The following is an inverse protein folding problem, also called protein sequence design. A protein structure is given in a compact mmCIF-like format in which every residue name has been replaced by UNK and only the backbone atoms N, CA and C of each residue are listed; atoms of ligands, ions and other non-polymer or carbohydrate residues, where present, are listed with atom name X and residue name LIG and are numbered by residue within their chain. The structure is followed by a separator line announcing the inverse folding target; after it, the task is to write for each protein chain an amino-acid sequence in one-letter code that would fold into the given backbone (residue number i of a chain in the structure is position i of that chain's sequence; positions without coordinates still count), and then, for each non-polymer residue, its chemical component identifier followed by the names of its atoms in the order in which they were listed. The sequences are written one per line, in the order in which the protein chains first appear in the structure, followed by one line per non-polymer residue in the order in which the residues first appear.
data_IF_873262172938
#
_entry.id   IF_873262172938
#
_cell.length_a   1.000
_cell.length_b   1.000
_cell.length_c   1.000
_cell.angle_alpha   90.00
_cell.angle_beta   90.00
_cell.angle_gamma   90.00
#
_symmetry.space_group_name_H-M   'P 1'
#
loop_
_entity.id
_entity.type
_entity.pdbx_description
1 polymer ?
#
# COMPACT_ATOMS: atom_id res chain seq x y z
N UNK A 1 -3.52 -0.09 9.89
CA UNK A 1 -3.45 -1.24 9.09
C UNK A 1 -4.69 -2.05 9.37
N UNK A 2 -5.03 -3.55 8.34
CA UNK A 2 -6.00 -3.49 7.79
C UNK A 2 -5.24 -5.39 8.29
N UNK A 3 -5.86 -6.43 9.18
CA UNK A 3 -5.69 -7.70 9.33
C UNK A 3 -6.92 -7.90 9.04
N UNK A 4 -6.53 -9.19 7.78
CA UNK A 4 -7.64 -10.65 7.57
C UNK A 4 -8.11 -11.37 8.49
N UNK A 5 -9.68 -10.51 9.30
CA UNK A 5 -10.08 -11.07 10.56
C UNK A 5 -11.28 -12.12 10.35
N UNK A 6 -10.99 -12.46 8.89
CA UNK A 6 -12.35 -13.18 8.60
C UNK A 6 -11.71 -15.03 8.75
N UNK A 7 -10.94 -15.54 8.40
CA UNK A 7 -10.44 -16.31 7.85
C UNK A 7 -8.88 -16.87 8.56
N UNK A 8 -8.56 -16.02 9.82
CA UNK A 8 -7.38 -16.01 10.25
C UNK A 8 -6.28 -16.74 9.63
N UNK A 9 -5.63 -16.09 8.46
CA UNK A 9 -4.97 -16.47 7.42
C UNK A 9 -3.76 -15.86 7.65
N UNK A 10 -3.43 -14.97 8.68
CA UNK A 10 -2.28 -14.41 8.63
C UNK A 10 -1.93 -13.27 7.57
N UNK A 11 -2.92 -12.99 6.83
CA UNK A 11 -2.39 -11.90 5.57
C UNK A 11 -2.91 -10.61 6.46
N UNK A 12 -1.70 -9.35 5.93
CA UNK A 12 -2.65 -7.99 6.86
C UNK A 12 -1.46 -7.01 5.57
N UNK A 13 -2.57 -5.54 5.43
CA UNK A 13 -2.09 -5.02 4.94
C UNK A 13 -1.98 -3.67 5.79
N UNK A 14 -0.65 -2.67 4.93
CA UNK A 14 -0.83 -1.35 5.14
C UNK A 14 -0.94 -0.96 4.00
N UNK A 15 -0.96 0.64 4.33
CA UNK A 15 -0.94 2.23 3.73
C UNK A 15 -0.19 3.72 4.72
N UNK A 16 0.31 4.01 4.33
CA UNK A 16 0.73 4.89 4.65
C UNK A 16 0.52 5.90 3.20
N UNK A 17 0.62 7.37 3.27
CA UNK A 17 1.27 8.53 2.57
C UNK A 17 2.39 9.00 3.09
N UNK A 18 3.05 10.08 2.27
CA UNK A 18 4.25 10.48 1.93
C UNK A 18 4.42 11.75 1.20
N UNK A 19 4.62 12.90 1.57
CA UNK A 19 5.01 14.11 1.39
C UNK A 19 6.31 14.14 1.29
N UNK A 20 6.98 14.53 0.58
CA UNK A 20 8.49 15.40 0.64
C UNK A 20 8.50 16.86 0.67
N UNK A 21 8.59 17.55 1.88
CA UNK A 21 8.03 18.86 2.01
C UNK A 21 9.85 19.49 2.30
N UNK A 22 10.84 18.70 1.94
CA UNK A 22 11.72 19.02 2.51
C UNK A 22 12.49 19.89 0.48
N UNK A 23 13.57 20.11 0.71
CA UNK A 23 14.43 20.27 -0.27
C UNK A 23 15.86 19.76 -0.84
N UNK A 24 15.40 18.37 -0.29
CA UNK A 24 16.63 17.33 -0.64
C UNK A 24 15.69 15.90 -1.27
N UNK A 25 16.03 15.23 -1.83
CA UNK A 25 15.62 13.91 -2.51
C UNK A 25 15.46 13.20 -1.02
N UNK A 26 14.01 12.49 -0.91
CA UNK A 26 13.48 11.89 0.05
C UNK A 26 13.46 10.30 -0.67
N UNK A 27 14.17 9.21 -0.20
CA UNK A 27 13.64 7.80 -0.86
C UNK A 27 13.82 6.98 0.50
N UNK A 28 12.35 6.19 0.32
CA UNK A 28 11.68 5.45 0.95
C UNK A 28 12.43 4.03 0.92
N UNK A 29 13.59 3.84 1.83
CA UNK A 29 14.52 2.49 1.45
C UNK A 29 13.94 1.53 2.46
N UNK A 30 13.04 1.00 3.61
CA UNK A 30 12.63 0.36 4.26
C UNK A 30 10.99 0.34 5.07
N UNK A 31 10.58 -0.63 4.74
CA UNK A 31 9.29 -0.42 5.69
C UNK A 31 9.51 -2.07 6.67
N UNK A 32 9.36 -1.73 8.32
CA UNK A 32 9.24 -2.93 9.26
C UNK A 32 8.44 -2.79 10.12
N UNK A 33 7.95 -4.08 10.06
CA UNK A 33 6.46 -4.33 11.07
C UNK A 33 7.10 -5.33 12.19
N UNK A 34 6.85 -4.89 13.28
CA UNK A 34 7.27 -5.57 14.45
C UNK A 34 8.96 -6.19 14.36
N UNK A 35 9.78 -5.25 13.48
CA UNK A 35 11.47 -5.47 13.43
C UNK A 35 11.48 -6.47 12.41
N UNK A 36 10.86 -6.76 11.44
CA UNK A 36 10.73 -7.80 10.19
C UNK A 36 10.22 -6.59 8.83
N UNK A 37 11.53 -6.66 7.93
CA UNK A 37 11.62 -5.88 6.74
C UNK A 37 10.04 -6.72 5.95
N UNK A 38 9.93 -5.61 5.20
CA UNK A 38 8.54 -6.10 4.11
C UNK A 38 9.32 -6.25 2.93
N UNK A 39 9.65 -6.97 2.10
CA UNK A 39 10.15 -6.89 1.08
C UNK A 39 9.54 -5.90 -0.25
N UNK A 40 10.17 -5.48 -1.10
CA UNK A 40 9.81 -4.21 -2.11
C UNK A 40 8.83 -4.63 -3.19
N UNK A 41 8.87 -6.23 -3.03
CA UNK A 41 7.94 -6.81 -4.23
C UNK A 41 6.82 -6.98 -3.36
N UNK A 42 6.29 -7.11 -2.32
CA UNK A 42 4.87 -6.69 -1.33
C UNK A 42 4.54 -4.99 -1.45
N UNK A 43 5.14 -4.15 -2.00
CA UNK A 43 4.58 -2.42 -2.09
C UNK A 43 4.50 -2.05 -3.24
N UNK A 44 3.26 -0.93 -3.47
CA UNK A 44 3.05 -1.00 -4.11
C UNK A 44 2.36 0.72 -3.98
N UNK A 45 3.37 1.57 -4.94
CA UNK A 45 3.17 3.01 -5.27
C UNK A 45 2.79 3.56 -6.12
N UNK A 46 2.59 5.06 -5.71
CA UNK A 46 1.93 5.52 -7.57
C UNK A 46 3.33 6.04 -8.08
N UNK A 47 3.05 5.69 -9.54
CA UNK A 47 4.09 5.82 -10.36
C UNK A 47 4.37 7.47 -10.32
N UNK A 48 5.36 7.86 -10.26
CA UNK A 48 6.13 9.45 -10.89
C UNK A 48 5.30 9.95 -11.95
N UNK A 49 4.90 9.34 -12.55
CA UNK A 49 5.08 9.55 -13.95
C UNK A 49 3.29 10.55 -14.39
N UNK A 50 2.18 10.08 -13.49
CA UNK A 50 1.44 10.84 -13.32
C UNK A 50 1.08 11.13 -12.52
N UNK A 51 2.09 11.51 -11.05
CA UNK A 51 1.72 12.13 -9.77
C UNK A 51 0.28 11.53 -9.27
N UNK A 52 0.14 12.37 -8.06
CA UNK A 52 -0.96 12.07 -7.73
C UNK A 52 -1.89 13.00 -7.17
N UNK A 53 -2.81 13.35 -7.75
CA UNK A 53 -3.96 14.84 -7.56
C UNK A 53 -4.30 14.75 -6.05
N UNK A 54 -4.75 15.97 -5.55
CA UNK A 54 -5.24 16.16 -4.26
C UNK A 54 -6.56 15.51 -3.78
N UNK A 55 -7.35 15.12 -4.73
CA UNK A 55 -8.60 14.53 -4.34
C UNK A 55 -7.95 12.93 -4.18
N UNK A 56 -6.86 12.80 -4.97
CA UNK A 56 -6.61 11.00 -5.04
C UNK A 56 -5.70 11.06 -4.15
N UNK A 57 -5.24 11.93 -3.38
CA UNK A 57 -4.58 12.50 -2.34
C UNK A 57 -5.31 12.16 -0.67
N UNK A 58 -6.40 12.84 -0.92
CA UNK A 58 -7.27 12.88 0.48
C UNK A 58 -7.61 11.32 0.45
N UNK A 59 -8.30 10.79 -0.52
CA UNK A 59 -9.30 9.61 -0.57
C UNK A 59 -8.65 7.87 -0.32
N UNK A 60 -7.16 8.31 0.14
CA UNK A 60 -5.95 7.30 -0.03
C UNK A 60 -6.71 6.93 1.34
N UNK A 61 -5.56 5.36 1.97
CA UNK A 61 -5.65 5.10 2.99
C UNK A 61 -6.89 4.71 3.15
N UNK A 62 -7.53 3.89 2.41
CA UNK A 62 -8.41 3.09 2.38
C UNK A 62 -8.24 1.38 2.07
N UNK A 63 -8.92 0.68 3.10
CA UNK A 63 -9.47 -1.22 2.85
C UNK A 63 -10.60 -0.94 1.93
N UNK A 64 -10.18 -1.43 1.09
CA UNK A 64 -11.12 -2.26 -0.07
C UNK A 64 -11.72 -3.67 -0.21
N UNK A 65 -11.21 -4.46 1.24
CA UNK A 65 -11.57 -5.62 1.34
C UNK A 65 -10.70 -6.62 0.59
N UNK A 66 -10.66 -7.71 1.45
CA UNK A 66 -9.53 -9.34 0.84
C UNK A 66 -10.05 -10.33 -0.47
N UNK A 67 -9.57 -10.45 -1.61
CA UNK A 67 -10.84 -11.29 -2.12
C UNK A 67 -10.02 -12.47 -2.43
N UNK A 68 -8.83 -13.00 -1.54
CA UNK A 68 -8.91 -14.02 -1.45
C UNK A 68 -7.37 -15.00 -0.27
N UNK A 69 -8.22 -15.51 0.62
CA UNK A 69 -7.52 -16.36 1.92
C UNK A 69 -6.27 -16.67 1.62
N UNK A 70 -6.09 -17.10 0.62
CA UNK A 70 -4.89 -18.16 0.09
C UNK A 70 -3.33 -17.83 -0.17
N UNK A 71 -3.76 -15.76 -0.83
CA UNK A 71 -2.63 -15.71 -1.18
C UNK A 71 -2.55 -13.94 -1.14
N UNK A 72 -4.02 -13.54 0.43
CA UNK A 72 -3.81 -11.96 0.92
C UNK A 72 -4.33 -11.01 0.07
N UNK A 73 -4.19 -11.36 -1.33
CA UNK A 73 -4.36 -9.97 -2.21
C UNK A 73 -5.70 -9.12 -1.68
N UNK A 74 -5.15 -7.66 -1.74
CA UNK A 74 -5.73 -7.02 -1.64
C UNK A 74 -7.43 -6.95 -2.56
N UNK A 75 -8.31 -6.12 -2.23
CA UNK A 75 -9.49 -5.75 -3.67
C UNK A 75 -9.08 -4.42 -4.25
N UNK A 76 -8.75 -4.61 -5.32
CA UNK A 76 -8.69 -3.54 -6.25
C UNK A 76 -9.72 -2.70 -6.48
N UNK A 77 -10.79 -2.62 -5.71
CA UNK A 77 -12.09 -2.19 -6.45
C UNK A 77 -12.11 -3.06 -7.73
N UNK A 78 -13.41 -3.61 -7.63
CA UNK A 78 -13.96 -4.60 -8.67
C UNK A 78 -12.92 -5.60 -9.70
N UNK A 79 -12.23 -6.50 -9.00
CA UNK A 79 -12.25 -7.94 -9.33
C UNK A 79 -10.50 -7.96 -9.83
N UNK A 80 -10.08 -8.91 -8.53
CA UNK A 80 -9.19 -9.99 -9.21
C UNK A 80 -9.48 -11.00 -9.73
N UNK A 81 -8.47 -11.51 -11.06
CA UNK A 81 -8.69 -12.40 -11.39
C UNK A 81 -9.46 -13.39 -12.66
N UNK A 82 -10.20 -12.28 -13.35
CA UNK A 82 -10.89 -13.11 -14.55
C UNK A 82 -10.61 -12.27 -15.67
N UNK A 83 -10.78 -10.66 -16.10
CA UNK A 83 -11.15 -9.90 -16.91
C UNK A 83 -10.26 -8.32 -16.68
N UNK A 84 -9.64 -8.62 -18.00
CA UNK A 84 -8.59 -6.95 -18.31
C UNK A 84 -9.93 -6.22 -18.53
N UNK A 85 -9.19 -4.97 -17.38
CA UNK A 85 -9.94 -3.76 -17.56
C UNK A 85 -8.48 -2.75 -17.96
N UNK A 86 -9.47 -2.04 -19.18
CA UNK A 86 -8.08 -0.97 -19.90
C UNK A 86 -8.73 -0.09 -19.02
N UNK A 87 -8.29 0.71 -18.13
CA UNK A 87 -8.37 2.03 -17.85
C UNK A 87 -7.83 2.79 -18.43
N UNK A 88 -7.92 3.65 -19.80
CA UNK A 88 -6.78 4.71 -20.26
C UNK A 88 -5.94 4.91 -19.97
N UNK A 89 -6.16 5.58 -18.61
CA UNK A 89 -5.07 5.98 -17.91
C UNK A 89 -4.01 4.78 -16.13
N UNK A 90 -4.47 4.04 -16.41
CA UNK A 90 -3.66 2.66 -16.14
C UNK A 90 -4.18 1.32 -16.20
N UNK A 91 -3.13 1.15 -17.16
CA UNK A 91 -3.41 -0.45 -17.57
C UNK A 91 -3.29 -1.54 -16.95
N UNK A 92 -4.27 -2.41 -16.88
CA UNK A 92 -4.43 -3.51 -15.83
C UNK A 92 -4.24 -4.55 -16.95
N UNK A 93 -2.92 -4.73 -17.82
CA UNK A 93 -3.12 -5.97 -18.37
C UNK A 93 -2.10 -7.60 -18.16
N UNK A 94 -2.59 -8.49 -18.15
CA UNK A 94 -1.73 -9.52 -17.61
C UNK A 94 -0.32 -9.31 -17.50
N UNK A 95 0.26 -9.94 -16.61
CA UNK A 95 1.91 -9.35 -16.52
C UNK A 95 2.27 -8.14 -15.71
N UNK A 96 1.26 -7.63 -15.71
CA UNK A 96 1.92 -6.12 -15.33
C UNK A 96 1.26 -6.21 -13.91
N UNK A 97 2.53 -5.99 -12.54
CA UNK A 97 2.05 -5.65 -11.21
C UNK A 97 1.71 -4.61 -10.73
N UNK A 98 0.71 -4.40 -11.02
CA UNK A 98 -0.09 -3.03 -10.68
C UNK A 98 -1.29 -3.24 -10.10
N UNK A 99 -1.19 -2.47 -8.53
CA UNK A 99 -2.51 -2.35 -8.29
C UNK A 99 -3.60 -1.22 -8.59
N UNK A 100 -4.37 -1.43 -8.44
CA UNK A 100 -5.25 -0.28 -9.33
C UNK A 100 -6.43 -0.09 -7.67
N UNK A 101 -6.68 1.04 -7.30
CA UNK A 101 -7.48 1.26 -6.31
C UNK A 101 -9.16 1.86 -6.33
N UNK A 102 -9.90 1.49 -7.42
CA UNK A 102 -11.03 2.23 -7.49
C UNK A 102 -11.71 2.58 -6.32
N UNK A 103 -11.86 3.90 -6.06
CA UNK A 103 -12.70 5.04 -5.71
C UNK A 103 -14.02 5.04 -5.38
N UNK A 104 -15.05 5.12 -4.62
CA UNK A 104 -16.86 4.99 -5.22
C UNK A 104 -17.23 5.43 -6.58
N UNK A 105 -18.21 5.50 -7.26
CA UNK A 105 -18.06 5.55 -8.24
C UNK A 105 -18.22 7.63 -8.61
N UNK A 106 -17.27 7.43 -9.53
CA UNK A 106 -17.31 9.36 -9.53
C UNK A 106 -16.21 9.87 -8.98
N UNK A 107 -15.23 8.96 -7.96
CA UNK A 107 -14.22 9.26 -7.86
C UNK A 107 -12.61 8.82 -8.52
N UNK A 108 -11.89 9.71 -8.16
CA UNK A 108 -10.63 9.08 -9.25
C UNK A 108 -9.68 7.98 -8.70
N UNK A 109 -9.54 7.17 -9.25
CA UNK A 109 -9.01 5.65 -9.56
C UNK A 109 -7.50 5.85 -8.84
N UNK A 110 -6.95 5.41 -7.91
CA UNK A 110 -5.33 5.16 -7.57
C UNK A 110 -4.33 4.08 -8.30
N UNK A 111 -3.80 4.33 -8.74
CA UNK A 111 -3.07 3.58 -9.42
C UNK A 111 -1.53 3.15 -8.90
N UNK A 112 -1.23 2.17 -8.37
CA UNK A 112 0.16 1.78 -7.79
C UNK A 112 0.86 0.73 -9.28
N UNK A 113 2.13 0.90 -8.61
CA UNK A 113 2.81 0.01 -9.64
C UNK A 113 3.90 -0.96 -8.63
N UNK A 114 3.70 -2.11 -8.49
CA UNK A 114 4.84 -3.16 -7.30
C UNK A 114 6.07 -2.48 -7.93
N UNK A 115 7.07 -2.03 -6.70
CA UNK A 115 8.20 -2.12 -6.54
C UNK A 115 8.93 -2.83 -6.81
N UNK A 116 10.49 -2.95 -7.02
CA UNK A 116 11.33 -3.10 -7.07
C UNK A 116 12.77 -2.61 -6.71
N UNK A 117 12.42 -1.71 -5.68
CA UNK A 117 13.51 -1.04 -4.75
C UNK A 117 12.82 0.08 -4.37
N UNK A 118 13.73 1.00 -3.81
CA UNK A 118 13.50 2.04 -3.02
C UNK A 118 12.32 3.13 -3.53
N UNK A 119 11.55 3.65 -3.38
CA UNK A 119 10.70 4.75 -3.62
C UNK A 119 11.66 6.30 -3.71
N UNK A 120 11.91 6.80 -4.62
CA UNK A 120 12.59 8.42 -4.59
C UNK A 120 11.24 8.96 -4.96
N UNK A 121 11.35 10.56 -4.33
CA UNK A 121 10.57 11.42 -4.05
C UNK A 121 11.52 13.03 -4.25
N UNK A 122 11.36 13.42 -5.19
CA UNK A 122 12.22 15.14 -5.55
C UNK A 122 11.12 15.75 -4.13
N UNK A 123 11.82 17.11 -4.01
CA UNK A 123 11.04 17.98 -3.46
C UNK A 123 9.53 18.71 -4.11
N UNK A 124 8.39 18.20 -3.01
CA UNK A 124 7.50 18.53 -3.47
C UNK A 124 6.97 17.95 -3.86
N UNK A 125 7.25 16.27 -4.05
CA UNK A 125 6.00 15.35 -4.64
C UNK A 125 5.38 14.54 -3.90
N UNK A 126 4.89 13.95 -3.76
CA UNK A 126 3.87 13.00 -3.00
C UNK A 126 3.83 11.82 -3.22
N UNK A 127 3.71 10.71 -2.52
CA UNK A 127 3.43 9.20 -3.12
C UNK A 127 2.50 8.77 -1.89
N UNK A 128 1.65 7.53 -2.11
CA UNK A 128 0.84 6.54 -1.39
C UNK A 128 1.60 5.25 -1.47
N UNK A 129 1.55 4.68 -0.68
CA UNK A 129 2.16 3.27 -0.78
C UNK A 129 1.56 2.16 0.29
N UNK A 130 1.31 1.58 -0.65
CA UNK A 130 0.50 0.51 0.39
C UNK A 130 1.15 -1.12 -0.16
N UNK A 131 1.43 -1.77 1.16
CA UNK A 131 2.08 -2.90 1.32
C UNK A 131 1.48 -3.96 1.93
N UNK A 132 1.60 -4.93 1.13
CA UNK A 132 1.41 -6.75 1.68
C UNK A 132 2.26 -6.98 3.13
N UNK A 133 1.84 -6.90 4.22
CA UNK A 133 2.94 -7.69 5.40
C UNK A 133 3.10 -9.18 4.86
N UNK A 134 4.38 -9.14 5.24
CA UNK A 134 4.52 -10.97 5.32
C UNK A 134 3.43 -12.04 6.23
N UNK A 135 3.35 -12.84 5.53
CA UNK A 135 2.45 -13.72 6.22
C UNK A 135 2.50 -13.93 7.70
N UNK A 136 1.54 -14.47 8.54
CA UNK A 136 1.63 -14.41 9.96
C UNK A 136 2.71 -13.61 10.86
N UNK A 137 2.70 -12.35 10.24
CA UNK A 137 3.67 -11.27 11.50
C UNK A 137 2.38 -10.55 12.17
N UNK A 138 1.24 -10.16 11.47
CA UNK A 138 0.33 -9.61 11.62
C UNK A 138 -1.18 -10.82 11.56
N UNK A 139 -1.36 -11.28 12.84
CA UNK A 139 -3.04 -12.37 12.85
C UNK A 139 -4.03 -11.49 13.29
N UNK A 140 -5.53 -12.16 13.09
CA UNK A 140 -6.40 -11.28 13.55
C UNK A 140 -6.46 -11.11 15.57
N UNK A 141 -5.64 -11.87 15.76
CA UNK A 141 -5.46 -11.53 17.41
C UNK A 141 -4.67 -10.18 17.46
N UNK A 142 -3.77 -9.58 16.82
CA UNK A 142 -3.30 -8.65 16.97
C UNK A 142 -4.12 -7.08 16.50
N UNK A 143 -5.45 -7.47 16.00
CA UNK A 143 -6.29 -6.60 15.72
C UNK A 143 -7.18 -6.03 17.41
N UNK A 144 -6.85 -4.25 16.83
CA UNK A 144 -7.10 -3.65 18.15
C UNK A 144 -6.20 -3.34 18.86
N UNK A 145 -4.97 -3.75 18.26
CA UNK A 145 -3.91 -3.63 19.47
C UNK A 145 -2.87 -2.73 18.65
N UNK A 146 -2.04 -1.73 19.57
CA UNK A 146 -0.99 -1.41 18.96
C UNK A 146 0.11 -2.04 18.04
N UNK A 147 0.79 -1.60 17.13
CA UNK A 147 1.86 -2.70 16.67
C UNK A 147 2.94 -1.62 15.34
N UNK A 148 3.63 -1.63 15.84
CA UNK A 148 4.93 -0.78 15.33
C UNK A 148 4.98 -1.00 13.86
N UNK A 149 5.22 0.17 13.66
CA UNK A 149 5.44 0.51 11.53
C UNK A 149 6.39 1.53 11.77
N UNK A 150 8.02 1.17 11.45
CA UNK A 150 8.65 1.98 11.09
C UNK A 150 9.24 2.01 9.56
N UNK A 151 8.59 3.17 9.15
CA UNK A 151 9.46 3.91 7.74
C UNK A 151 10.35 4.77 7.70
N UNK A 152 11.42 3.78 6.96
CA UNK A 152 13.05 4.58 7.06
C UNK A 152 12.95 5.30 5.60
N UNK A 153 13.35 6.94 5.50
CA UNK A 153 14.15 7.26 4.27
C UNK A 153 15.28 7.93 4.26
N UNK A 154 15.95 6.55 4.20
CA UNK A 154 17.47 6.54 4.14
C UNK A 154 17.93 6.37 5.39
N UNK A 155 18.46 7.59 6.61
CA UNK A 155 19.03 7.15 7.79
C UNK A 155 17.80 7.35 8.59
N UNK A 156 16.99 8.45 8.01
CA UNK A 156 16.14 8.75 9.28
C UNK A 156 14.88 8.25 9.04
N UNK A 157 14.34 7.30 10.28
CA UNK A 157 13.18 6.57 10.19
C UNK A 157 12.87 6.65 11.97
N UNK A 158 11.67 6.72 11.91
CA UNK A 158 11.12 6.07 13.19
C UNK A 158 10.25 5.31 13.67
N UNK A 159 10.00 4.07 14.49
CA UNK A 159 9.10 3.76 14.64
C UNK A 159 7.75 4.77 14.80
N UNK A 160 6.59 4.64 14.39
CA UNK A 160 5.38 4.75 14.69
C UNK A 160 4.25 3.91 15.24
N UNK A 161 3.94 4.40 16.16
CA UNK A 161 2.65 3.23 15.94
C UNK A 161 1.02 3.31 15.81
N UNK A 162 0.66 2.35 15.22
CA UNK A 162 -0.36 2.65 14.17
C UNK A 162 -0.98 1.05 15.09
N UNK A 163 -2.29 1.85 15.20
CA UNK A 163 -3.11 0.24 15.38
C UNK A 163 -3.76 -0.72 14.50
N UNK A 164 -4.32 -1.37 14.41
CA UNK A 164 -4.13 -2.69 13.64
C UNK A 164 -6.21 -2.75 13.51
N UNK A 165 -6.49 -2.62 12.71
CA UNK A 165 -7.89 -2.79 12.50
C UNK A 165 -8.79 -4.22 12.60
N UNK A 166 -9.25 -4.85 12.75
CA UNK A 166 -9.61 -6.17 11.85
C UNK A 166 -10.51 -5.78 10.49
N UNK A 167 -10.61 -6.16 9.73
CA UNK A 167 -11.45 -6.01 8.55
C UNK A 167 -11.59 -7.10 7.75
#
# INVERSE_FOLDING_TARGET
MWVDSTHSSGWAWGAFDVRNSGDKLLSIDQIQIRGQAVPFQNWYANSTVNGISSAQFQAALIYTSMIGTTNGVLNNGTQFGGVTWTMTTCPNTPGNNNMVIQLASGQPTICLSQQSGPISLAPGQKAIVYFKVPQNLLTSVDAGSASSVAVYAGKVGSPVSVTVAAK
#
